data_IF_702057741618
#
_entry.id   IF_702057741618
#
_cell.length_a   1.000
_cell.length_b   1.000
_cell.length_c   1.000
_cell.angle_alpha   90.00
_cell.angle_beta   90.00
_cell.angle_gamma   90.00
#
_symmetry.space_group_name_H-M   'P 1'
#
loop_
_entity.id
_entity.type
_entity.pdbx_description
1 polymer ?
#
# COMPACT_ATOMS: atom_id res chain seq x y z
N UNK A 1 27.15 16.38 -18.89
CA UNK A 1 26.33 16.77 -19.65
C UNK A 1 25.39 17.09 -18.90
N UNK A 2 24.50 18.29 -19.37
CA UNK A 2 23.23 18.63 -18.45
C UNK A 2 21.81 17.42 -18.84
N UNK A 3 21.07 17.38 -17.75
CA UNK A 3 19.98 16.88 -17.80
C UNK A 3 19.38 17.39 -18.35
N UNK A 4 18.42 16.18 -19.43
CA UNK A 4 17.27 16.36 -20.20
C UNK A 4 16.09 16.00 -20.10
N UNK A 5 15.20 17.37 -19.37
CA UNK A 5 13.70 16.70 -19.40
C UNK A 5 13.05 15.81 -20.30
N UNK A 6 12.59 14.62 -20.40
CA UNK A 6 11.68 13.76 -21.52
C UNK A 6 9.71 14.96 -20.98
N UNK A 7 10.07 15.46 -21.69
CA UNK A 7 8.26 16.10 -21.85
C UNK A 7 8.05 15.38 -23.09
N UNK A 8 8.00 14.08 -23.88
CA UNK A 8 6.72 13.48 -24.39
C UNK A 8 5.42 12.90 -24.02
N UNK A 9 4.73 13.19 -25.12
CA UNK A 9 3.29 13.60 -24.74
C UNK A 9 3.08 11.90 -24.25
N UNK A 10 2.16 11.68 -23.42
CA UNK A 10 1.52 10.52 -22.76
C UNK A 10 1.25 9.20 -23.92
N UNK A 11 1.49 8.31 -24.35
CA UNK A 11 1.52 6.68 -24.86
C UNK A 11 0.39 5.97 -24.62
N UNK A 12 -0.34 4.64 -25.24
CA UNK A 12 -0.89 3.80 -24.54
C UNK A 12 -0.86 3.06 -23.19
N UNK A 13 -2.08 3.73 -22.32
CA UNK A 13 -1.77 2.92 -20.88
C UNK A 13 -1.06 3.89 -19.94
N UNK A 14 -0.18 4.90 -20.48
CA UNK A 14 0.13 6.01 -19.65
C UNK A 14 -0.83 6.99 -18.76
N UNK A 15 -0.60 7.67 -17.93
CA UNK A 15 -1.69 8.54 -17.33
C UNK A 15 -1.83 10.05 -18.10
N UNK A 16 -0.49 10.58 -18.33
CA UNK A 16 -0.39 11.59 -18.84
C UNK A 16 -0.06 13.05 -17.58
N UNK A 17 0.59 14.16 -18.04
CA UNK A 17 0.87 15.15 -17.49
C UNK A 17 -0.49 15.77 -16.89
N UNK A 18 -0.54 15.91 -15.71
CA UNK A 18 -2.00 16.78 -15.17
C UNK A 18 -1.75 17.61 -13.75
N UNK A 19 -2.45 18.33 -13.63
CA UNK A 19 -3.53 18.80 -14.64
C UNK A 19 -2.95 19.66 -15.99
N UNK A 20 -3.52 19.46 -16.92
CA UNK A 20 -3.27 20.17 -18.31
C UNK A 20 -4.24 20.97 -18.85
N UNK A 21 -3.86 22.11 -19.73
CA UNK A 21 -5.49 22.31 -20.66
C UNK A 21 -6.94 22.05 -19.89
N UNK A 22 -6.75 22.16 -18.93
CA UNK A 22 -8.43 21.50 -17.98
C UNK A 22 -8.74 22.79 -16.74
N UNK A 23 -9.79 22.68 -16.35
CA UNK A 23 -10.30 23.49 -15.37
C UNK A 23 -10.59 21.72 -14.24
N UNK A 24 -10.03 21.77 -13.12
CA UNK A 24 -10.26 20.94 -11.98
C UNK A 24 -11.54 21.29 -11.46
N UNK A 25 -12.62 20.12 -10.53
CA UNK A 25 -13.65 20.27 -9.49
C UNK A 25 -13.22 20.08 -8.33
N UNK A 26 -11.33 20.34 -8.47
CA UNK A 26 -10.90 19.54 -6.63
C UNK A 26 -9.82 20.71 -6.21
N UNK A 27 -9.55 20.59 -4.79
CA UNK A 27 -8.14 22.27 -4.78
C UNK A 27 -7.48 21.35 -3.92
N UNK A 28 -6.15 20.98 -3.45
CA UNK A 28 -5.58 21.47 -4.71
C UNK A 28 -5.56 19.99 -5.46
N UNK A 29 -4.98 20.30 -7.16
CA UNK A 29 -4.74 19.59 -7.93
C UNK A 29 -4.22 18.29 -7.45
N UNK A 30 -4.52 16.92 -7.73
CA UNK A 30 -3.44 16.21 -8.06
C UNK A 30 -2.88 16.25 -9.47
N UNK A 31 -1.34 16.53 -8.69
CA UNK A 31 0.04 16.71 -9.94
C UNK A 31 0.26 15.27 -10.38
N UNK A 32 0.80 15.11 -11.88
CA UNK A 32 1.41 13.73 -12.69
C UNK A 32 2.50 14.39 -13.44
N UNK A 33 3.36 13.34 -13.42
CA UNK A 33 4.45 14.05 -14.30
C UNK A 33 4.81 12.87 -15.12
N UNK A 34 5.70 12.76 -16.29
CA UNK A 34 6.40 11.63 -16.86
C UNK A 34 7.50 11.28 -15.61
N UNK A 35 7.83 10.48 -15.28
CA UNK A 35 9.12 9.91 -14.55
C UNK A 35 10.62 9.75 -15.82
N UNK A 36 11.49 10.69 -15.31
CA UNK A 36 12.64 10.85 -15.67
C UNK A 36 13.67 9.54 -15.53
N UNK A 37 14.74 9.31 -16.64
CA UNK A 37 15.20 8.60 -16.27
C UNK A 37 16.60 8.80 -15.44
N UNK A 38 17.09 8.02 -14.43
CA UNK A 38 18.27 8.17 -13.22
C UNK A 38 18.01 9.31 -12.30
N UNK A 39 16.33 9.80 -12.33
CA UNK A 39 16.10 10.40 -11.34
C UNK A 39 15.84 10.08 -10.39
N UNK A 40 16.71 10.48 -9.29
CA UNK A 40 16.40 10.49 -7.82
C UNK A 40 15.29 11.42 -7.07
N UNK A 41 14.67 12.22 -7.50
CA UNK A 41 14.13 13.05 -6.86
C UNK A 41 13.45 14.08 -7.58
N UNK A 42 12.45 14.61 -7.32
CA UNK A 42 11.82 15.99 -7.72
C UNK A 42 11.07 17.18 -7.37
N UNK A 43 11.60 18.15 -8.06
CA UNK A 43 10.84 19.49 -7.34
C UNK A 43 9.29 19.73 -8.18
N UNK A 44 9.06 20.38 -7.62
CA UNK A 44 7.57 21.02 -8.43
C UNK A 44 7.92 22.24 -8.08
N UNK A 45 6.80 23.23 -8.83
CA UNK A 45 6.43 24.50 -8.54
C UNK A 45 5.64 24.90 -9.07
N UNK A 46 4.36 25.54 -8.60
CA UNK A 46 2.96 26.16 -9.16
C UNK A 46 3.05 27.88 -8.92
N UNK A 47 2.46 28.40 -9.83
CA UNK A 47 2.89 29.68 -9.99
C UNK A 47 1.33 30.10 -10.60
N UNK A 48 1.15 31.72 -10.20
CA UNK A 48 0.05 32.58 -10.68
C UNK A 48 -0.10 33.16 -12.47
N UNK A 49 1.26 33.47 -13.05
CA UNK A 49 1.97 33.83 -13.75
C UNK A 49 2.55 32.48 -14.31
N UNK A 50 2.69 32.78 -15.82
CA UNK A 50 3.22 31.97 -16.62
C UNK A 50 4.77 31.87 -17.15
N UNK A 51 5.52 32.94 -16.65
CA UNK A 51 6.85 32.94 -16.20
C UNK A 51 7.25 32.21 -15.45
N UNK A 52 6.89 32.04 -14.25
CA UNK A 52 7.54 31.81 -12.90
C UNK A 52 8.04 32.82 -12.28
N UNK A 53 7.88 34.14 -12.38
CA UNK A 53 8.39 35.71 -11.74
C UNK A 53 7.89 34.97 -10.30
N UNK A 54 6.70 34.97 -9.62
CA UNK A 54 6.02 34.62 -8.27
C UNK A 54 5.93 33.85 -8.46
N UNK A 55 6.59 32.95 -7.22
CA UNK A 55 5.92 31.05 -7.38
C UNK A 55 5.20 31.00 -5.83
N UNK A 56 3.87 30.87 -6.15
CA UNK A 56 2.75 30.65 -4.96
C UNK A 56 3.20 29.38 -4.68
N UNK A 57 3.27 28.32 -4.73
CA UNK A 57 3.76 26.56 -3.81
C UNK A 57 5.03 26.52 -4.42
N UNK A 58 5.96 25.38 -3.80
CA UNK A 58 6.96 24.67 -3.62
C UNK A 58 6.97 23.35 -2.95
N UNK A 59 7.54 22.22 -3.83
CA UNK A 59 7.40 21.15 -3.03
C UNK A 59 8.87 20.45 -3.87
N UNK A 60 9.53 20.07 -2.71
CA UNK A 60 11.44 19.44 -3.23
C UNK A 60 11.53 18.58 -3.00
N UNK A 61 12.13 17.77 -2.94
CA UNK A 61 12.67 16.33 -2.63
C UNK A 61 11.87 15.12 -3.15
N UNK A 62 11.22 15.48 -3.78
CA UNK A 62 9.95 13.85 -3.97
C UNK A 62 9.98 13.38 -4.63
N UNK A 63 10.07 11.72 -4.26
CA UNK A 63 10.19 10.35 -4.48
C UNK A 63 9.56 10.25 -5.18
N UNK A 64 8.37 10.44 -5.82
CA UNK A 64 7.21 9.84 -6.94
C UNK A 64 6.99 10.37 -7.74
N UNK A 65 6.20 10.18 -8.91
CA UNK A 65 6.09 11.38 -9.91
C UNK A 65 4.35 11.88 -10.31
N UNK A 66 3.89 11.91 -8.63
CA UNK A 66 2.78 12.00 -8.26
C UNK A 66 2.94 13.09 -7.22
N UNK A 67 2.16 14.41 -7.07
CA UNK A 67 1.89 14.84 -5.84
C UNK A 67 0.57 15.65 -5.70
N UNK A 68 0.13 15.97 -4.27
CA UNK A 68 -0.74 16.55 -3.80
C UNK A 68 -0.42 17.92 -2.88
N UNK A 69 -0.24 19.28 -2.88
CA UNK A 69 -0.38 19.66 -1.98
C UNK A 69 -1.11 19.75 -0.57
N UNK A 70 -0.75 20.18 0.55
CA UNK A 70 -1.39 19.99 1.83
C UNK A 70 -1.85 21.66 1.98
N UNK A 71 -1.92 22.01 1.43
CA UNK A 71 -2.42 23.72 1.28
C UNK A 71 -3.34 23.80 -0.16
N UNK A 72 -4.20 23.99 0.68
CA UNK A 72 -5.09 24.47 -0.77
C UNK A 72 -5.22 25.58 -1.71
N UNK A 73 -5.45 25.52 -2.82
CA UNK A 73 -4.88 26.32 -3.90
C UNK A 73 -6.46 27.68 -3.89
N UNK A 74 -6.72 28.74 -4.42
CA UNK A 74 -7.57 29.32 -4.78
C UNK A 74 -7.66 29.14 -6.16
N UNK A 75 -9.62 29.44 -6.31
CA UNK A 75 -9.39 29.68 -7.68
C UNK A 75 -9.09 30.08 -8.56
N UNK A 76 -8.95 29.89 -10.27
CA UNK A 76 -8.89 30.75 -11.34
C UNK A 76 -7.48 29.86 -11.82
N UNK A 77 -6.81 30.45 -12.51
CA UNK A 77 -5.79 30.53 -13.53
C UNK A 77 -4.74 30.19 -13.17
N UNK A 78 -3.90 29.03 -12.61
CA UNK A 78 -2.53 28.43 -12.26
C UNK A 78 -1.64 27.95 -13.62
N UNK A 79 -0.30 27.86 -13.23
CA UNK A 79 0.55 27.17 -13.85
C UNK A 79 1.65 26.41 -13.13
N UNK A 80 2.02 25.26 -13.50
CA UNK A 80 3.24 24.30 -12.64
C UNK A 80 3.98 23.75 -13.55
N UNK A 81 5.30 23.63 -12.78
CA UNK A 81 6.38 23.25 -13.35
C UNK A 81 7.04 21.90 -12.72
N UNK A 82 8.02 21.21 -13.31
CA UNK A 82 8.81 20.23 -12.31
C UNK A 82 10.39 20.25 -12.89
N UNK A 83 10.84 19.85 -12.53
CA UNK A 83 12.73 19.66 -12.60
C UNK A 83 13.07 17.90 -11.35
N UNK A 84 13.97 17.65 -12.00
CA UNK A 84 14.29 16.25 -11.59
C UNK A 84 16.01 16.83 -11.17
N UNK A 85 16.42 15.82 -9.85
CA UNK A 85 18.00 15.94 -9.60
C UNK A 85 18.15 13.76 -10.09
N UNK A 86 19.36 13.50 -10.71
CA UNK A 86 19.52 12.76 -10.52
C UNK A 86 20.72 11.75 -9.20
N UNK A 87 21.34 10.46 -9.14
CA UNK A 87 21.65 10.17 -8.04
C UNK A 87 22.98 10.65 -7.56
N UNK A 88 23.57 11.32 -8.47
CA UNK A 88 24.76 12.31 -8.08
C UNK A 88 24.62 13.54 -7.85
N UNK A 89 23.31 14.09 -7.91
CA UNK A 89 22.71 15.90 -7.14
C UNK A 89 22.85 16.24 -8.55
N UNK A 90 23.19 16.01 -9.65
CA UNK A 90 22.80 17.19 -11.13
C UNK A 90 21.43 17.51 -11.16
N UNK A 91 21.22 18.79 -11.33
CA UNK A 91 19.99 18.97 -11.26
C UNK A 91 19.41 19.26 -12.67
N UNK A 92 18.26 18.92 -13.44
CA UNK A 92 17.54 19.51 -14.58
C UNK A 92 17.46 20.83 -14.91
N UNK A 93 17.40 21.27 -15.55
CA UNK A 93 16.02 23.07 -16.13
C UNK A 93 15.15 22.44 -15.76
N UNK A 94 14.04 23.64 -15.60
CA UNK A 94 12.68 23.14 -15.44
C UNK A 94 12.13 22.79 -16.95
N UNK A 95 11.24 21.68 -16.77
CA UNK A 95 10.06 21.63 -17.80
C UNK A 95 9.01 22.47 -18.29
N UNK A 96 8.53 22.57 -19.24
CA UNK A 96 7.80 23.69 -19.93
C UNK A 96 6.71 23.78 -18.83
N UNK A 97 5.95 24.82 -18.65
CA UNK A 97 5.21 25.31 -17.88
C UNK A 97 3.94 24.85 -18.52
N UNK A 98 3.21 24.20 -17.35
CA UNK A 98 1.50 23.80 -17.85
C UNK A 98 0.37 24.12 -17.41
N UNK A 99 -0.14 24.63 -17.78
CA UNK A 99 -1.52 25.99 -17.51
C UNK A 99 -2.63 24.66 -17.17
N UNK A 100 -3.51 25.17 -15.71
CA UNK A 100 -4.66 24.80 -15.41
C UNK A 100 -5.42 25.53 -14.71
N UNK A 101 -6.75 25.26 -14.73
CA UNK A 101 -7.56 26.31 -13.75
C UNK A 101 -8.76 25.32 -12.97
N UNK A 102 -8.75 26.18 -11.67
CA UNK A 102 -9.15 25.22 -10.25
C UNK A 102 -10.70 26.38 -10.04
N UNK A 103 -12.00 25.54 -10.65
CA UNK A 103 -12.85 26.06 -10.61
C UNK A 103 -13.19 27.05 -9.17
N UNK A 104 -14.32 27.49 -9.30
CA UNK A 104 -14.87 28.57 -7.74
C UNK A 104 -15.37 28.01 -7.05
N UNK A 105 -15.90 26.78 -7.08
CA UNK A 105 -16.68 25.82 -6.26
C UNK A 105 -15.69 24.42 -6.16
N UNK A 106 -14.59 24.53 -6.20
CA UNK A 106 -14.11 23.18 -6.04
C UNK A 106 -13.59 22.71 -4.64
N UNK A 107 -14.03 21.57 -4.42
CA UNK A 107 -13.70 20.95 -3.66
C UNK A 107 -12.66 20.59 -2.96
N UNK A 108 -12.46 21.14 -1.45
CA UNK A 108 -10.63 20.77 -1.08
C UNK A 108 -10.21 19.96 -0.64
N UNK A 109 -9.59 18.86 -0.96
CA UNK A 109 -9.38 17.73 -1.18
C UNK A 109 -7.57 17.55 -0.24
N UNK A 110 -6.85 18.18 0.46
CA UNK A 110 -5.44 18.81 0.77
C UNK A 110 -5.10 17.32 0.90
N UNK A 111 -3.39 16.89 0.58
CA UNK A 111 -3.10 15.64 1.33
C UNK A 111 -2.08 16.22 2.32
N UNK A 112 -2.55 15.89 3.73
CA UNK A 112 -1.69 15.97 4.79
C UNK A 112 -0.36 16.13 4.71
N UNK A 113 0.49 16.58 5.41
CA UNK A 113 2.33 16.20 5.39
C UNK A 113 2.21 14.96 5.91
N UNK A 114 3.08 14.10 4.82
CA UNK A 114 3.83 13.06 5.83
C UNK A 114 4.36 13.09 7.29
N UNK A 115 4.84 14.14 7.72
CA UNK A 115 5.03 13.70 8.90
C UNK A 115 3.90 14.26 9.99
N UNK A 116 2.77 14.23 9.23
CA UNK A 116 1.07 14.20 10.22
C UNK A 116 0.68 12.86 10.25
N UNK A 117 0.82 12.61 8.93
CA UNK A 117 0.16 11.03 8.76
C UNK A 117 0.40 10.03 9.48
N UNK A 118 2.18 10.36 9.42
CA UNK A 118 2.84 9.04 10.36
C UNK A 118 2.81 9.11 11.78
N UNK A 119 2.66 10.75 12.43
CA UNK A 119 1.94 11.34 13.36
C UNK A 119 0.90 10.99 14.01
N UNK A 120 0.19 10.61 13.26
CA UNK A 120 -1.54 9.58 13.70
C UNK A 120 -1.65 7.98 13.27
N UNK A 121 -0.12 7.49 13.27
CA UNK A 121 -0.40 6.49 13.28
C UNK A 121 0.03 5.67 15.14
N UNK A 122 -0.88 5.08 15.97
CA UNK A 122 -0.54 4.81 17.42
C UNK A 122 0.52 3.84 17.17
N UNK A 123 1.46 4.28 18.42
CA UNK A 123 2.83 3.92 18.59
C UNK A 123 2.25 2.36 19.06
N UNK A 124 1.14 1.94 19.70
CA UNK A 124 0.97 0.67 19.95
C UNK A 124 -0.26 0.09 19.12
N UNK A 125 -0.09 -1.17 19.16
CA UNK A 125 -0.89 -1.86 18.58
C UNK A 125 -2.06 -2.27 18.95
N UNK A 126 -3.47 -2.09 18.48
CA UNK A 126 -3.19 -2.43 16.50
C UNK A 126 -3.20 -0.95 15.92
N UNK A 127 -3.01 -1.25 14.56
CA UNK A 127 -2.51 -0.22 13.63
C UNK A 127 -3.44 -0.58 12.51
N UNK A 128 -4.20 -1.88 12.28
CA UNK A 128 -4.38 -1.72 10.50
C UNK A 128 -6.38 -2.26 11.60
N UNK A 129 -7.32 -1.69 10.65
CA UNK A 129 -8.50 -1.60 11.10
C UNK A 129 -9.07 -0.78 12.24
N UNK A 130 -8.00 -0.83 13.71
CA UNK A 130 -9.20 -0.65 14.81
C UNK A 130 -7.75 0.36 15.37
N UNK A 131 -8.14 1.40 15.85
CA UNK A 131 -7.04 2.01 16.81
C UNK A 131 -7.08 1.95 18.19
N UNK A 132 -5.98 1.46 18.76
CA UNK A 132 -5.56 0.60 20.69
C UNK A 132 -6.48 1.78 21.32
N UNK A 133 -6.87 2.81 21.18
CA UNK A 133 -7.83 3.94 22.02
C UNK A 133 -9.26 3.44 21.76
N UNK A 134 -9.60 2.80 20.62
CA UNK A 134 -11.05 2.26 20.18
C UNK A 134 -11.10 0.74 20.94
N UNK A 135 -10.29 0.11 21.11
CA UNK A 135 -10.61 -1.29 21.71
C UNK A 135 -11.86 -1.38 23.12
N UNK A 136 -11.83 -0.55 24.01
CA UNK A 136 -12.43 -0.59 25.11
C UNK A 136 -14.07 -0.42 24.62
N UNK A 137 -14.14 0.65 23.67
CA UNK A 137 -16.14 0.88 23.29
C UNK A 137 -15.76 -0.14 22.34
N UNK A 138 -15.28 -0.62 21.88
CA UNK A 138 -15.43 -1.75 20.50
C UNK A 138 -15.62 -3.16 21.28
N UNK A 139 -15.07 -3.86 22.30
CA UNK A 139 -15.35 -4.98 23.40
C UNK A 139 -17.20 -4.82 24.09
N UNK A 140 -17.16 -3.30 24.68
CA UNK A 140 -18.25 -3.21 25.12
C UNK A 140 -19.36 -3.04 23.89
N UNK A 141 -19.38 -2.79 22.59
CA UNK A 141 -20.41 -3.43 21.91
C UNK A 141 -20.26 -4.43 21.15
N UNK A 142 -19.07 -5.88 21.38
CA UNK A 142 -19.38 -7.03 21.51
C UNK A 142 -20.20 -7.37 22.15
N UNK A 143 -19.87 -6.93 23.21
CA UNK A 143 -21.15 -7.30 24.44
C UNK A 143 -22.70 -7.04 24.53
N UNK A 144 -22.93 -6.04 23.64
CA UNK A 144 -24.04 -5.00 23.32
C UNK A 144 -24.49 -5.45 22.06
N UNK A 145 -24.96 -4.23 21.25
CA UNK A 145 -25.72 -3.75 20.20
C UNK A 145 -24.91 -5.08 18.64
N UNK A 146 -23.63 -4.92 19.28
CA UNK A 146 -23.19 -6.13 18.12
C UNK A 146 -22.87 -7.18 18.65
N UNK A 147 -23.27 -7.70 19.32
CA UNK A 147 -23.04 -9.00 20.16
C UNK A 147 -23.84 -10.66 18.87
N UNK A 148 -24.74 -9.97 18.13
CA UNK A 148 -24.91 -11.38 17.01
C UNK A 148 -23.57 -11.32 16.08
N UNK A 149 -22.96 -10.36 15.89
CA UNK A 149 -22.12 -10.31 14.78
C UNK A 149 -20.76 -10.88 15.68
N UNK A 150 -20.62 -10.57 17.01
CA UNK A 150 -19.10 -11.06 17.76
C UNK A 150 -19.20 -12.62 17.81
N UNK A 151 -20.92 -13.38 17.64
CA UNK A 151 -21.13 -14.72 18.23
C UNK A 151 -20.84 -15.61 16.93
N UNK A 152 -20.79 -14.93 15.92
CA UNK A 152 -20.91 -15.56 14.25
C UNK A 152 -19.50 -15.45 14.11
N UNK A 153 -18.39 -14.81 14.69
CA UNK A 153 -16.73 -14.24 14.86
C UNK A 153 -16.05 -15.97 15.87
N UNK A 154 -17.46 -15.92 17.15
CA UNK A 154 -16.78 -16.72 18.07
C UNK A 154 -16.99 -17.89 17.37
N UNK A 155 -18.12 -18.38 16.31
CA UNK A 155 -18.60 -19.35 15.98
C UNK A 155 -18.21 -19.95 14.91
N UNK A 156 -17.17 -18.88 13.92
CA UNK A 156 -15.99 -19.01 13.11
C UNK A 156 -14.86 -19.43 13.54
N UNK A 157 -14.27 -18.90 14.77
CA UNK A 157 -13.35 -19.49 15.39
C UNK A 157 -13.41 -20.94 16.02
N UNK A 158 -14.28 -21.39 16.83
CA UNK A 158 -14.51 -23.03 16.77
C UNK A 158 -14.40 -23.76 15.52
N UNK A 159 -14.91 -23.11 14.46
CA UNK A 159 -15.15 -24.27 13.25
C UNK A 159 -13.35 -24.10 13.23
N UNK A 160 -12.76 -23.08 12.94
CA UNK A 160 -11.27 -22.61 12.32
C UNK A 160 -10.30 -24.48 13.59
N UNK A 161 -10.56 -23.98 14.66
CA UNK A 161 -10.00 -24.66 15.84
C UNK A 161 -10.61 -26.10 15.45
N UNK A 162 -11.58 -26.27 15.45
CA UNK A 162 -11.78 -27.88 14.71
C UNK A 162 -11.33 -28.51 13.75
N UNK A 163 -10.96 -27.48 12.60
CA UNK A 163 -10.04 -27.99 11.30
C UNK A 163 -8.94 -26.97 11.05
N UNK A 164 -8.24 -26.86 11.82
CA UNK A 164 -7.05 -26.23 11.82
C UNK A 164 -6.61 -26.37 10.52
N UNK A 165 -5.71 -25.10 10.14
CA UNK A 165 -5.33 -25.13 8.41
C UNK A 165 -3.99 -25.32 8.58
N UNK A 166 -4.02 -26.55 7.84
CA UNK A 166 -2.21 -27.00 7.89
C UNK A 166 -1.10 -25.49 7.37
N UNK A 167 0.22 -25.60 8.30
CA UNK A 167 1.05 -24.73 7.73
C UNK A 167 1.87 -24.89 7.14
N UNK A 168 2.00 -26.13 6.52
CA UNK A 168 3.31 -26.14 5.50
C UNK A 168 3.73 -25.49 4.19
N UNK A 169 5.08 -25.34 4.05
CA UNK A 169 4.98 -24.36 3.02
C UNK A 169 4.19 -24.83 1.60
N UNK A 170 3.44 -23.96 0.91
CA UNK A 170 2.89 -24.29 -0.94
C UNK A 170 3.93 -24.57 -1.40
N UNK A 171 3.60 -25.75 -2.37
CA UNK A 171 4.17 -25.95 -3.30
C UNK A 171 4.43 -24.85 -4.17
N UNK A 172 5.57 -25.09 -4.74
CA UNK A 172 6.54 -24.25 -5.97
C UNK A 172 5.76 -25.21 -7.36
N UNK A 173 5.50 -24.31 -8.55
CA UNK A 173 5.27 -24.89 -10.19
C UNK A 173 6.22 -25.90 -9.92
N UNK A 174 5.95 -27.45 -10.44
CA UNK A 174 6.64 -28.05 -11.39
C UNK A 174 7.56 -28.00 -12.37
N UNK A 175 8.95 -28.76 -12.43
CA UNK A 175 9.64 -27.88 -13.42
C UNK A 175 8.53 -28.52 -14.96
N UNK A 176 9.01 -27.45 -16.06
CA UNK A 176 8.17 -27.97 -17.01
C UNK A 176 6.83 -26.89 -17.16
N UNK A 177 5.91 -26.84 -16.13
CA UNK A 177 4.89 -26.13 -15.67
C UNK A 177 4.52 -25.44 -17.15
N UNK A 178 3.62 -25.36 -17.54
CA UNK A 178 3.60 -24.41 -18.67
C UNK A 178 2.14 -23.28 -18.01
N UNK A 179 2.52 -21.94 -18.62
CA UNK A 179 2.00 -20.56 -17.72
C UNK A 179 0.57 -20.61 -18.71
N UNK A 180 -0.16 -20.67 -17.70
CA UNK A 180 -2.48 -20.71 -18.36
C UNK A 180 -2.49 -22.47 -18.63
N UNK A 181 -1.34 -23.24 -18.43
CA UNK A 181 -2.05 -24.56 -18.35
C UNK A 181 -2.88 -25.13 -16.90
N UNK A 182 -3.53 -25.89 -17.10
CA UNK A 182 -4.15 -26.91 -16.22
C UNK A 182 -3.82 -27.15 -14.97
N UNK A 183 -2.56 -27.05 -14.88
CA UNK A 183 -1.50 -27.75 -13.72
C UNK A 183 -1.22 -25.88 -13.13
N UNK A 184 -0.80 -25.50 -13.93
CA UNK A 184 -0.23 -23.96 -13.81
C UNK A 184 -1.72 -23.32 -12.61
N UNK A 185 -2.72 -23.67 -12.71
CA UNK A 185 -3.69 -22.37 -12.45
C UNK A 185 -4.33 -23.09 -11.43
N UNK A 186 -3.83 -25.37 -11.33
CA UNK A 186 -3.99 -25.54 -10.42
C UNK A 186 -2.94 -24.80 -9.11
N UNK A 187 -1.99 -25.20 -8.96
CA UNK A 187 -1.18 -24.20 -8.33
C UNK A 187 -1.61 -22.82 -8.01
N UNK A 188 -1.51 -22.03 -9.35
CA UNK A 188 -2.02 -20.66 -8.83
C UNK A 188 -2.35 -20.08 -7.84
N UNK A 189 -4.58 -21.17 -8.27
CA UNK A 189 -5.30 -20.53 -7.75
C UNK A 189 -5.63 -21.31 -6.39
N UNK A 190 -4.55 -23.06 -6.25
CA UNK A 190 -4.73 -23.71 -5.08
C UNK A 190 -3.46 -23.04 -4.36
N UNK A 191 -2.17 -22.44 -4.22
CA UNK A 191 -1.77 -21.57 -3.57
C UNK A 191 -2.76 -19.81 -2.91
N UNK A 192 -3.18 -19.38 -3.43
CA UNK A 192 -4.08 -18.38 -3.09
C UNK A 192 -4.83 -19.20 -2.12
N UNK A 193 -5.76 -20.05 -2.49
CA UNK A 193 -7.03 -20.57 -1.39
C UNK A 193 -6.56 -20.83 -0.21
N UNK A 194 -5.23 -21.46 -0.07
CA UNK A 194 -4.46 -22.21 0.79
C UNK A 194 -3.75 -20.86 1.69
N UNK A 195 -3.34 -20.19 1.16
CA UNK A 195 -2.62 -19.19 1.75
C UNK A 195 -3.60 -18.26 2.77
N UNK A 196 -4.72 -17.62 1.92
CA UNK A 196 -6.13 -16.68 2.72
C UNK A 196 -6.60 -18.15 3.35
N UNK A 197 -6.72 -19.03 3.42
CA UNK A 197 -7.14 -20.16 4.76
C UNK A 197 -6.16 -20.24 5.84
N UNK A 198 -4.59 -20.72 5.50
CA UNK A 198 -3.97 -20.01 6.69
C UNK A 198 -4.02 -18.81 7.59
N UNK A 199 -3.87 -17.56 6.91
CA UNK A 199 -3.34 -16.45 7.24
C UNK A 199 -5.09 -15.37 7.81
N UNK A 200 -6.15 -16.04 6.80
CA UNK A 200 -7.41 -15.31 7.39
C UNK A 200 -7.63 -15.61 8.36
N UNK A 201 -7.61 -17.33 8.52
CA UNK A 201 -7.94 -17.81 10.12
C UNK A 201 -7.09 -17.49 11.25
N UNK A 202 -5.34 -17.30 10.97
CA UNK A 202 -4.59 -16.55 12.14
C UNK A 202 -5.64 -14.68 12.45
N UNK A 203 -6.03 -14.45 11.12
CA UNK A 203 -6.28 -12.79 11.08
C UNK A 203 -7.50 -13.01 12.28
N UNK A 204 -8.74 -13.92 12.21
CA UNK A 204 -10.01 -13.87 12.43
C UNK A 204 -9.51 -14.35 13.78
N UNK A 205 -8.99 -15.37 14.39
CA UNK A 205 -8.86 -15.49 15.75
C UNK A 205 -7.89 -14.45 16.34
N UNK A 206 -7.48 -13.77 16.03
CA UNK A 206 -6.04 -12.91 16.39
C UNK A 206 -7.21 -11.40 16.98
N UNK A 207 -8.44 -11.09 16.07
CA UNK A 207 -9.01 -10.06 16.10
C UNK A 207 -10.27 -10.12 17.09
N UNK A 208 -10.79 -11.87 16.95
CA UNK A 208 -11.44 -12.41 17.76
C UNK A 208 -11.75 -11.93 19.12
N UNK A 209 -10.08 -12.75 19.63
CA UNK A 209 -9.54 -12.19 21.06
C UNK A 209 -9.39 -10.90 21.47
N UNK A 210 -9.20 -9.61 20.76
CA UNK A 210 -8.40 -8.04 20.49
C UNK A 210 -9.99 -8.26 21.12
N UNK A 211 -10.96 -8.53 20.63
CA UNK A 211 -12.34 -7.81 20.64
C UNK A 211 -13.43 -8.48 22.19
N UNK A 212 -12.61 -9.52 23.23
CA UNK A 212 -13.01 -9.84 23.94
C UNK A 212 -13.29 -11.04 23.93
N UNK A 213 -12.44 -11.93 23.44
CA UNK A 213 -12.52 -13.73 22.96
C UNK A 213 -11.43 -14.25 23.79
N UNK A 214 -11.95 -15.62 23.52
CA UNK A 214 -11.11 -16.31 24.63
C UNK A 214 -9.25 -16.31 24.21
N UNK A 215 -8.64 -16.34 25.08
CA UNK A 215 -7.15 -16.09 25.15
C UNK A 215 -6.48 -16.75 24.39
N UNK A 216 -6.61 -18.50 24.17
CA UNK A 216 -7.00 -19.17 23.24
C UNK A 216 -6.66 -18.96 21.78
N UNK A 217 -7.54 -18.28 21.48
CA UNK A 217 -7.69 -17.75 20.10
C UNK A 217 -6.81 -17.29 19.51
N UNK A 218 -6.03 -16.35 20.42
CA UNK A 218 -4.78 -15.57 20.14
C UNK A 218 -3.57 -16.72 20.50
N UNK A 219 -3.36 -17.29 21.30
CA UNK A 219 -2.32 -18.22 21.10
C UNK A 219 -2.20 -19.17 19.44
N UNK A 220 -3.26 -19.49 19.28
CA UNK A 220 -3.55 -19.83 17.86
C UNK A 220 -3.00 -19.52 16.85
N UNK A 221 -3.86 -18.28 16.91
CA UNK A 221 -3.11 -17.30 15.64
C UNK A 221 -1.45 -16.73 15.33
N UNK A 222 -1.05 -16.84 17.19
CA UNK A 222 0.31 -16.41 16.90
C UNK A 222 1.09 -17.70 16.07
N UNK A 223 0.38 -18.98 16.65
CA UNK A 223 1.25 -19.99 16.17
C UNK A 223 1.21 -19.88 14.49
N UNK A 224 -0.13 -20.27 14.02
CA UNK A 224 -0.20 -19.55 12.75
C UNK A 224 0.89 -18.45 12.29
N UNK A 225 0.91 -17.46 12.48
CA UNK A 225 1.55 -16.52 12.15
C UNK A 225 2.86 -16.64 11.81
N UNK A 226 3.72 -17.57 13.09
CA UNK A 226 5.04 -17.48 13.47
C UNK A 226 5.11 -19.06 12.15
N UNK A 227 4.17 -19.79 11.97
CA UNK A 227 4.38 -20.91 11.33
C UNK A 227 4.64 -20.44 9.86
N UNK A 228 4.10 -19.36 9.51
CA UNK A 228 3.57 -18.75 7.89
C UNK A 228 5.22 -18.12 7.87
N UNK A 229 5.09 -17.08 8.74
CA UNK A 229 6.64 -16.56 8.59
C UNK A 229 8.22 -16.94 8.55
N UNK A 230 8.29 -18.85 8.72
CA UNK A 230 9.11 -19.47 8.25
C UNK A 230 9.45 -19.94 6.95
N UNK A 231 8.21 -19.81 5.97
CA UNK A 231 7.86 -19.92 3.96
C UNK A 231 8.95 -18.77 3.53
N UNK A 232 9.72 -19.28 2.91
CA UNK A 232 10.36 -18.46 1.67
C UNK A 232 9.67 -17.94 1.09
N UNK A 233 9.81 -16.33 1.57
CA UNK A 233 9.31 -15.60 1.33
C UNK A 233 9.09 -14.66 0.28
N UNK A 234 10.60 -15.04 -1.26
CA UNK A 234 10.27 -14.94 -2.85
C UNK A 234 9.95 -16.58 -2.96
N UNK A 235 9.62 -17.59 -2.27
CA UNK A 235 8.69 -18.53 -2.77
C UNK A 235 7.26 -18.48 -3.09
N UNK A 236 6.86 -20.19 -3.13
CA UNK A 236 5.41 -19.97 -3.58
C UNK A 236 4.28 -18.95 -3.19
N UNK A 237 4.59 -18.00 -2.64
CA UNK A 237 3.63 -17.00 -1.72
C UNK A 237 4.44 -15.81 -2.16
N UNK A 238 5.73 -15.63 -2.89
CA UNK A 238 6.37 -14.40 -3.10
C UNK A 238 5.28 -13.65 -4.12
N UNK A 239 5.22 -12.59 -4.40
CA UNK A 239 4.27 -11.36 -4.93
C UNK A 239 4.57 -11.74 -6.61
N UNK A 240 5.97 -11.96 -6.96
CA UNK A 240 7.16 -12.22 -8.30
C UNK A 240 5.87 -14.02 -8.88
N UNK A 241 6.44 -14.23 -7.91
CA UNK A 241 6.28 -16.03 -7.93
C UNK A 241 5.16 -16.32 -8.79
N UNK A 242 3.98 -15.38 -7.52
CA UNK A 242 2.43 -15.44 -7.65
C UNK A 242 1.71 -14.72 -6.63
N UNK A 243 1.12 -13.77 -7.59
CA UNK A 243 0.48 -12.53 -6.89
C UNK A 243 -0.53 -12.35 -6.23
N UNK A 244 -1.70 -13.49 -6.75
CA UNK A 244 -2.67 -13.96 -6.32
C UNK A 244 -2.50 -14.59 -5.14
N UNK A 245 -1.13 -15.13 -4.09
CA UNK A 245 -0.61 -15.75 -3.14
C UNK A 245 -0.21 -15.09 -2.35
N UNK A 246 0.36 -14.16 -3.38
CA UNK A 246 1.55 -13.12 -2.13
C UNK A 246 0.54 -12.33 -1.69
N UNK A 247 -0.48 -11.42 -2.39
CA UNK A 247 -1.40 -10.72 -2.16
C UNK A 247 -1.85 -10.53 -0.33
N UNK A 248 -3.03 -11.73 -0.45
CA UNK A 248 -3.52 -12.19 0.38
C UNK A 248 -2.16 -12.81 1.41
N UNK A 249 -0.89 -13.40 1.22
CA UNK A 249 -0.19 -13.22 2.66
C UNK A 249 0.49 -11.97 3.03
N UNK A 250 0.44 -10.83 2.49
CA UNK A 250 1.31 -9.47 2.78
C UNK A 250 -0.02 -9.29 3.56
N UNK A 251 -1.29 -8.97 3.13
CA UNK A 251 -2.25 -8.15 3.87
C UNK A 251 -2.76 -9.19 4.79
N UNK A 252 -3.51 -10.17 5.03
CA UNK A 252 -3.50 -10.82 6.26
C UNK A 252 -2.33 -11.01 7.22
N UNK A 253 -0.79 -11.68 7.51
CA UNK A 253 0.41 -12.02 7.82
C UNK A 253 0.34 -10.27 8.91
N UNK A 254 0.26 -8.90 7.96
CA UNK A 254 0.48 -7.96 8.63
C UNK A 254 -0.69 -7.35 9.85
N UNK A 255 -1.90 -7.79 9.26
CA UNK A 255 -3.05 -7.81 9.92
C UNK A 255 -3.15 -8.51 11.34
N UNK A 256 -2.15 -9.90 11.28
CA UNK A 256 -2.51 -10.61 11.88
C UNK A 256 -1.35 -10.52 13.16
N UNK A 257 -0.29 -9.97 13.03
CA UNK A 257 0.91 -9.54 13.31
C UNK A 257 0.64 -8.12 14.11
N UNK A 258 -0.38 -7.39 13.66
CA UNK A 258 -0.78 -6.30 14.25
C UNK A 258 -1.68 -6.72 15.70
N UNK A 259 -2.57 -7.59 15.01
CA UNK A 259 -3.79 -8.03 16.17
C UNK A 259 -3.30 -9.54 17.78
N UNK A 260 -1.97 -9.72 17.21
CA UNK A 260 -1.09 -10.57 18.34
C UNK A 260 -0.29 -10.26 18.65
N UNK A 261 0.00 -8.74 18.86
CA UNK A 261 1.67 -7.61 18.92
C UNK A 261 1.91 -7.89 20.41
N UNK A 262 0.74 -8.10 20.65
CA UNK A 262 1.29 -8.01 23.05
C UNK A 262 1.46 -9.48 22.57
N UNK A 263 1.17 -10.78 22.48
CA UNK A 263 1.40 -11.59 22.34
C UNK A 263 3.07 -12.43 22.53
N UNK A 264 3.54 -11.54 21.36
CA UNK A 264 4.65 -11.55 20.14
C UNK A 264 5.73 -11.37 21.65
N UNK A 265 6.91 -11.84 21.68
CA UNK A 265 8.23 -11.35 22.21
C UNK A 265 9.19 -10.59 21.00
N UNK A 266 9.99 -10.13 21.30
CA UNK A 266 10.65 -9.06 20.41
C UNK A 266 11.99 -9.96 19.69
N UNK A 267 11.84 -10.57 19.95
CA UNK A 267 12.58 -12.02 18.67
C UNK A 267 11.13 -12.77 17.77
N UNK A 268 10.31 -12.54 17.75
CA UNK A 268 9.38 -12.98 17.19
C UNK A 268 9.03 -12.03 16.39
N UNK A 269 8.72 -10.33 17.16
CA UNK A 269 8.73 -9.57 16.08
C UNK A 269 9.21 -9.37 15.07
N UNK A 270 10.66 -9.64 15.18
CA UNK A 270 11.72 -9.04 14.11
C UNK A 270 11.81 -10.60 13.14
N UNK A 271 11.33 -11.70 13.42
CA UNK A 271 11.09 -12.68 12.45
C UNK A 271 9.68 -12.20 11.97
N UNK A 272 8.64 -12.08 12.16
CA UNK A 272 7.75 -10.98 11.59
C UNK A 272 8.04 -9.87 10.19
N UNK A 273 8.98 -9.18 10.83
CA UNK A 273 9.34 -7.59 10.47
C UNK A 273 10.07 -7.84 9.27
N UNK A 274 10.90 -9.21 9.31
CA UNK A 274 12.43 -9.47 8.31
C UNK A 274 11.30 -9.87 7.36
N UNK A 275 10.47 -10.93 7.34
CA UNK A 275 9.65 -11.31 6.29
C UNK A 275 8.58 -9.82 5.82
N UNK A 276 8.13 -9.17 6.10
CA UNK A 276 7.20 -8.66 5.89
C UNK A 276 7.96 -7.61 5.26
N UNK A 277 9.09 -7.02 5.67
CA UNK A 277 9.95 -6.25 5.13
C UNK A 277 10.67 -6.96 3.48
N UNK A 278 10.71 -8.63 3.69
CA UNK A 278 11.73 -8.71 1.96
C UNK A 278 10.50 -8.70 1.52
N UNK A 279 9.22 -9.51 1.51
CA UNK A 279 7.81 -9.30 0.61
C UNK A 279 7.20 -7.67 0.18
N UNK A 280 7.18 -6.64 0.90
CA UNK A 280 7.05 -5.83 0.66
C UNK A 280 7.87 -5.18 0.04
N UNK A 281 9.06 -4.97 0.05
CA UNK A 281 10.33 -4.77 -1.03
C UNK A 281 10.02 -5.33 -2.38
N UNK A 282 10.16 -6.49 -2.21
CA UNK A 282 9.63 -7.26 -3.83
C UNK A 282 8.72 -6.49 -4.01
N UNK A 283 7.07 -6.09 -3.65
CA UNK A 283 6.12 -6.13 -4.10
C UNK A 283 6.42 -4.53 -4.33
N UNK A 284 7.02 -3.80 -3.97
CA UNK A 284 7.67 -2.18 -3.91
C UNK A 284 8.34 -2.07 -5.27
N UNK A 285 9.28 -3.08 -5.34
CA UNK A 285 10.19 -3.02 -6.61
C UNK A 285 9.46 -3.20 -8.01
N UNK A 286 8.65 -4.19 -7.42
CA UNK A 286 7.74 -4.55 -8.84
C UNK A 286 6.90 -2.96 -9.15
N UNK A 287 6.60 -2.57 -8.26
CA UNK A 287 5.06 -1.73 -8.69
C UNK A 287 5.79 -0.28 -8.65
N UNK A 288 6.86 0.12 -7.99
CA UNK A 288 7.36 1.88 -8.23
C UNK A 288 8.39 1.51 -9.61
N UNK A 289 8.83 0.71 -9.39
CA UNK A 289 10.42 0.55 -10.16
C UNK A 289 10.38 0.26 -11.12
N UNK A 290 9.79 -0.94 -11.50
CA UNK A 290 9.50 -2.16 -12.47
C UNK A 290 8.13 -1.51 -13.51
N UNK A 291 6.98 -1.52 -12.78
CA UNK A 291 5.61 -1.08 -13.64
C UNK A 291 4.98 0.58 -13.67
N UNK A 292 6.40 1.26 -13.00
CA UNK A 292 5.87 2.67 -12.76
C UNK A 292 4.77 2.96 -12.52
N UNK A 293 3.89 2.16 -11.65
CA UNK A 293 1.96 2.28 -11.55
C UNK A 293 1.91 3.34 -11.69
N UNK A 294 2.30 4.73 -10.84
CA UNK A 294 1.88 5.89 -10.59
C UNK A 294 2.20 6.68 -12.01
N UNK A 295 2.55 6.14 -12.83
CA UNK A 295 2.64 6.83 -14.77
C UNK A 295 1.97 5.92 -15.36
N UNK A 296 1.43 4.25 -15.11
CA UNK A 296 1.24 3.23 -16.13
C UNK A 296 -0.26 2.96 -14.72
N UNK A 297 -1.38 3.36 -14.92
CA UNK A 297 -2.04 3.44 -13.96
C UNK A 297 -3.37 1.86 -13.70
N UNK A 298 -3.36 0.94 -15.28
CA UNK A 298 -4.38 0.37 -15.09
C UNK A 298 -4.15 -0.88 -15.32
N UNK A 299 -3.02 -0.98 -14.43
CA UNK A 299 -3.16 -2.83 -13.79
C UNK A 299 -4.09 -2.88 -12.62
N UNK A 300 -5.33 -3.87 -13.12
CA UNK A 300 -5.84 -3.86 -11.79
C UNK A 300 -5.12 -4.62 -10.43
N UNK A 301 -4.14 -5.66 -10.59
CA UNK A 301 -3.24 -6.86 -9.79
C UNK A 301 -2.64 -5.04 -9.08
N UNK A 302 -2.00 -4.60 -9.91
CA UNK A 302 -0.92 -3.48 -9.33
C UNK A 302 -1.96 -2.58 -8.59
N UNK A 303 -3.22 -2.37 -8.95
CA UNK A 303 -3.64 -1.23 -8.20
C UNK A 303 -4.05 -1.90 -6.45
N UNK A 304 -4.48 -2.99 -6.59
CA UNK A 304 -4.75 -3.50 -5.87
C UNK A 304 -3.31 -3.97 -4.26
N UNK A 305 -2.57 -4.13 -4.88
CA UNK A 305 -1.39 -4.59 -4.85
C UNK A 305 -0.33 -3.03 -4.03
N UNK A 306 -0.68 -2.22 -4.19
CA UNK A 306 -0.53 -0.64 -3.91
C UNK A 306 -0.94 -0.42 -2.56
N UNK A 307 -2.42 -0.69 -2.20
CA UNK A 307 -3.11 -0.32 -1.34
C UNK A 307 -2.47 -1.30 0.11
N UNK A 308 -2.45 -2.73 -0.18
CA UNK A 308 -1.78 -3.84 0.67
C UNK A 308 -0.37 -3.24 0.59
N UNK A 309 0.30 -2.93 0.06
CA UNK A 309 1.58 -2.51 0.63
C UNK A 309 1.84 -1.61 1.20
N UNK A 310 0.65 -0.80 1.70
CA UNK A 310 0.32 -0.01 2.98
C UNK A 310 0.18 0.00 3.68
N UNK A 311 -0.49 -1.18 3.73
CA UNK A 311 -0.94 -2.32 5.17
C UNK A 311 0.37 -2.72 5.93
N UNK A 312 1.20 -3.19 5.16
CA UNK A 312 2.74 -3.81 5.25
C UNK A 312 3.29 -2.70 5.93
N UNK A 313 3.34 -1.50 5.57
CA UNK A 313 4.23 -0.36 5.96
C UNK A 313 3.38 0.40 7.79
N UNK A 314 2.68 -0.12 7.64
CA UNK A 314 2.32 0.56 8.95
C UNK A 314 2.06 -0.47 10.64
#
# INVERSE_FOLDING_TARGET
MALKIDETPAGPGEWGFRPENVTTEETPPAFVWRPQENAASYDIQCARVADFSDIAYEAKGLIYTVHRAAEVFDSGQWYWRFRFADGDGQVSEWSSGRAFVIAQNASALPLPKRSELIGRIPKSHPRLFLRPEDLDSLRARARGDLKPIYDDLVATCEDILADMPSTREPPLYPEGTVVLSEEWREIWWGNRMYTIRVLNSAATLAFTRLLGGQDHYGEKAKELLLACAKWDPLGATGYRYNDEAGMPYNYYFCRTYTFVNDLLCEEEREICRAVMKVQGQEMYDHLAVQMRYLWHPYGSHAGRAWHFLGEIGV
#
